data_IF_641200245306
#
_entry.id   IF_641200245306
#
_cell.length_a   1.000
_cell.length_b   1.000
_cell.length_c   1.000
_cell.angle_alpha   90.00
_cell.angle_beta   90.00
_cell.angle_gamma   90.00
#
_symmetry.space_group_name_H-M   'P 1'
#
loop_
_entity.id
_entity.type
_entity.pdbx_description
1 polymer ?
#
# COMPACT_ATOMS: atom_id res chain seq x y z
N UNK A 1 -15.05 -11.81 4.95
CA UNK A 1 -14.43 -11.57 5.31
C UNK A 1 -13.66 -12.30 6.29
N UNK A 2 -12.44 -12.63 6.19
CA UNK A 2 -11.66 -14.04 7.01
C UNK A 2 -12.01 -13.50 8.67
N UNK A 3 -12.19 -14.14 9.47
CA UNK A 3 -12.54 -13.76 11.32
C UNK A 3 -11.22 -13.74 11.55
N UNK A 4 -10.33 -14.68 11.35
CA UNK A 4 -8.33 -14.72 11.75
C UNK A 4 -7.69 -13.36 11.61
N UNK A 5 -8.06 -12.87 10.33
CA UNK A 5 -7.51 -11.24 10.23
C UNK A 5 -8.23 -10.16 10.77
N UNK A 6 -9.64 -10.49 11.09
CA UNK A 6 -10.26 -9.09 12.13
C UNK A 6 -9.67 -9.01 13.79
N UNK A 7 -8.57 -9.74 14.32
CA UNK A 7 -7.97 -10.32 15.51
C UNK A 7 -9.13 -10.90 16.76
N UNK A 8 -10.14 -11.23 15.97
CA UNK A 8 -11.18 -12.53 16.34
C UNK A 8 -10.40 -13.61 16.98
N UNK A 9 -10.20 -14.03 18.87
CA UNK A 9 -9.95 -15.11 19.18
C UNK A 9 -10.29 -15.81 18.53
N UNK A 10 -8.94 -16.74 17.55
CA UNK A 10 -9.61 -17.98 17.07
C UNK A 10 -9.01 -19.22 17.83
N UNK A 11 -10.24 -20.45 18.00
CA UNK A 11 -9.60 -21.71 18.70
C UNK A 11 -8.30 -21.58 17.60
N UNK A 12 -6.97 -21.80 18.50
CA UNK A 12 -5.96 -22.64 18.00
C UNK A 12 -5.05 -22.06 16.91
N UNK A 13 -4.73 -20.60 17.57
CA UNK A 13 -4.28 -19.27 16.77
C UNK A 13 -2.74 -19.71 16.96
N UNK A 14 -2.12 -20.51 17.37
CA UNK A 14 -0.75 -20.86 17.37
C UNK A 14 -0.69 -21.69 16.03
N UNK A 15 -1.38 -22.78 15.88
CA UNK A 15 -1.30 -23.84 14.97
C UNK A 15 -1.84 -22.84 13.24
N UNK A 16 -2.72 -21.94 13.40
CA UNK A 16 -2.66 -21.35 12.10
C UNK A 16 -1.70 -20.53 11.90
N UNK A 17 -1.04 -20.05 13.16
CA UNK A 17 -0.02 -18.97 12.96
C UNK A 17 1.83 -19.99 12.77
N UNK A 18 1.92 -21.19 13.29
CA UNK A 18 2.46 -22.35 12.41
C UNK A 18 2.40 -22.75 10.88
N UNK A 19 1.19 -22.93 10.50
CA UNK A 19 0.79 -23.30 8.98
C UNK A 19 0.83 -21.63 8.16
N UNK A 20 0.48 -20.57 8.87
CA UNK A 20 1.24 -19.54 7.26
C UNK A 20 2.42 -18.80 7.59
N UNK A 21 3.14 -19.27 8.67
CA UNK A 21 4.71 -19.03 9.08
C UNK A 21 5.72 -19.22 8.02
N UNK A 22 5.81 -20.43 7.07
CA UNK A 22 6.47 -20.63 5.71
C UNK A 22 5.70 -19.52 4.54
N UNK A 23 4.60 -19.18 4.05
CA UNK A 23 4.03 -18.17 3.27
C UNK A 23 4.64 -17.03 3.30
N UNK A 24 4.02 -16.16 4.78
CA UNK A 24 4.91 -15.38 5.54
C UNK A 24 6.63 -15.13 4.83
N UNK A 25 7.07 -16.07 5.53
CA UNK A 25 8.72 -16.00 5.31
C UNK A 25 8.79 -15.68 3.47
N UNK A 26 8.17 -16.24 2.42
CA UNK A 26 8.31 -16.43 1.32
C UNK A 26 7.72 -14.77 0.58
N UNK A 27 6.56 -14.73 1.21
CA UNK A 27 6.28 -13.35 0.71
C UNK A 27 7.19 -12.41 1.45
N UNK A 28 7.45 -12.39 2.64
CA UNK A 28 8.41 -11.14 3.39
C UNK A 28 9.67 -11.37 2.13
N UNK A 29 10.29 -12.14 2.16
CA UNK A 29 11.24 -12.24 0.88
C UNK A 29 11.34 -11.68 -0.49
N UNK A 30 9.97 -12.00 -0.65
CA UNK A 30 9.75 -11.23 -2.49
C UNK A 30 9.43 -9.94 -1.96
N UNK A 31 9.16 -9.10 -0.79
CA UNK A 31 8.96 -7.56 -1.23
C UNK A 31 10.70 -7.18 -0.55
N UNK A 32 11.40 -8.00 -0.08
CA UNK A 32 12.51 -7.55 0.29
C UNK A 32 13.67 -7.69 -1.22
N UNK A 33 13.28 -8.27 -1.77
CA UNK A 33 13.93 -8.47 -3.75
C UNK A 33 13.64 -6.95 -4.41
N UNK A 34 11.91 -6.84 -4.14
CA UNK A 34 11.67 -5.55 -4.69
C UNK A 34 11.98 -4.46 -4.48
N UNK A 35 11.82 -3.99 -2.81
CA UNK A 35 12.64 -3.32 -2.39
C UNK A 35 13.77 -2.73 -2.67
N UNK A 36 14.23 -3.94 -2.82
CA UNK A 36 16.20 -3.82 -3.34
C UNK A 36 16.30 -3.75 -4.37
N UNK A 37 15.52 -3.69 -5.61
CA UNK A 37 15.59 -3.34 -6.76
C UNK A 37 15.13 -1.64 -6.52
N UNK A 38 13.67 -1.37 -6.18
CA UNK A 38 13.38 -0.21 -6.13
C UNK A 38 14.52 0.78 -4.96
N UNK A 39 15.31 0.57 -4.19
CA UNK A 39 16.69 0.42 -3.25
C UNK A 39 18.16 1.28 -4.47
N UNK A 40 18.04 0.55 -5.75
CA UNK A 40 19.33 0.36 -6.59
C UNK A 40 20.02 2.02 -6.58
N UNK A 41 19.17 3.01 -6.66
CA UNK A 41 19.79 4.16 -7.23
C UNK A 41 19.50 5.45 -6.40
N UNK A 42 18.34 4.87 -5.17
CA UNK A 42 18.13 6.19 -4.01
C UNK A 42 17.45 5.59 -2.37
N UNK A 43 17.85 6.11 -1.76
CA UNK A 43 17.91 5.49 -0.48
C UNK A 43 15.53 5.25 -0.54
N UNK A 44 15.31 4.72 0.44
CA UNK A 44 14.06 3.61 0.13
C UNK A 44 12.89 4.92 1.47
N UNK A 45 11.92 4.93 0.80
CA UNK A 45 11.21 5.75 1.84
C UNK A 45 11.01 5.77 3.20
N UNK A 46 11.35 5.92 4.63
CA UNK A 46 11.12 5.74 5.81
C UNK A 46 9.65 5.12 6.19
N UNK A 47 8.87 5.06 5.33
CA UNK A 47 7.34 4.53 6.02
C UNK A 47 6.75 3.32 4.64
N UNK A 48 6.32 2.47 5.33
CA UNK A 48 5.61 1.73 4.42
C UNK A 48 4.41 1.17 5.04
N UNK A 49 3.47 1.50 3.83
CA UNK A 49 1.96 1.26 4.03
C UNK A 49 1.71 -0.31 3.54
N UNK A 50 1.00 -0.73 4.67
CA UNK A 50 0.01 -1.79 4.25
C UNK A 50 -1.43 -1.61 4.44
N UNK A 51 -1.97 -2.08 3.55
CA UNK A 51 -3.32 -2.06 2.69
C UNK A 51 -3.83 -3.40 2.19
N UNK A 52 -4.93 -3.56 1.93
CA UNK A 52 -5.71 -4.99 1.23
C UNK A 52 -5.91 -6.26 2.26
N UNK A 53 -6.97 -7.08 2.59
CA UNK A 53 -7.16 -8.03 3.29
C UNK A 53 -6.12 -8.67 3.81
N UNK A 54 -4.58 -9.02 3.17
CA UNK A 54 -3.88 -9.97 3.74
C UNK A 54 -3.22 -9.17 4.80
N UNK A 55 -3.31 -7.04 4.73
CA UNK A 55 -2.85 -6.85 5.55
C UNK A 55 -2.76 -6.69 7.36
N UNK A 56 -4.03 -7.43 7.52
CA UNK A 56 -4.38 -7.51 8.43
C UNK A 56 -4.19 -9.17 9.27
N UNK A 57 -3.64 -9.97 8.87
CA UNK A 57 -2.79 -11.12 9.40
C UNK A 57 -1.38 -10.28 10.13
N UNK A 58 -1.22 -10.70 11.44
CA UNK A 58 -0.52 -9.88 12.48
C UNK A 58 0.90 -10.60 12.35
N UNK A 59 1.14 -11.67 11.15
CA UNK A 59 2.34 -11.86 10.81
C UNK A 59 2.94 -10.83 10.04
N UNK A 60 2.16 -10.21 9.17
CA UNK A 60 2.32 -9.21 7.32
C UNK A 60 3.46 -8.35 8.08
N UNK A 61 2.52 -7.28 9.30
CA UNK A 61 3.48 -6.06 9.55
C UNK A 61 4.33 -6.56 10.71
N UNK A 62 4.76 -7.47 11.33
CA UNK A 62 5.70 -8.21 12.31
C UNK A 62 6.78 -8.66 11.34
N UNK A 63 6.44 -9.48 10.22
CA UNK A 63 7.61 -9.84 9.44
C UNK A 63 8.67 -8.93 9.03
N UNK A 64 7.79 -7.49 8.06
CA UNK A 64 8.58 -6.26 7.78
C UNK A 64 8.76 -5.27 8.94
N UNK A 65 8.35 -5.29 10.11
CA UNK A 65 9.19 -5.06 11.70
C UNK A 65 10.27 -5.63 12.36
N UNK A 66 10.30 -6.64 11.78
CA UNK A 66 11.58 -7.58 11.86
C UNK A 66 12.96 -6.95 11.65
N UNK A 67 13.91 -6.44 12.68
CA UNK A 67 15.24 -5.81 12.46
C UNK A 67 16.02 -6.12 11.33
N UNK A 68 15.65 -8.03 11.00
CA UNK A 68 16.55 -8.52 9.80
C UNK A 68 16.06 -7.90 8.57
N UNK A 69 14.30 -7.98 8.21
CA UNK A 69 13.89 -7.66 7.01
C UNK A 69 14.77 -6.68 6.51
N UNK A 70 14.84 -5.80 7.61
CA UNK A 70 15.35 -3.82 6.83
C UNK A 70 16.68 -4.18 6.48
N UNK A 71 17.92 -5.01 6.61
CA UNK A 71 18.74 -4.80 7.49
C UNK A 71 19.83 -4.84 6.32
N UNK A 72 19.50 -5.44 4.78
CA UNK A 72 20.25 -5.16 3.87
C UNK A 72 19.79 -3.87 2.33
N UNK A 73 18.56 -3.40 2.81
CA UNK A 73 17.99 -2.42 1.81
C UNK A 73 18.22 -0.97 2.56
N UNK A 74 18.79 -0.05 1.61
CA UNK A 74 18.82 1.53 1.69
C UNK A 74 17.74 2.02 2.35
N UNK A 75 17.49 2.06 3.58
CA UNK A 75 16.28 2.67 4.31
C UNK A 75 17.81 3.57 4.68
N UNK A 76 17.14 4.69 5.31
CA UNK A 76 17.99 5.97 6.36
C UNK A 76 18.12 5.57 7.54
N UNK A 77 16.70 5.06 8.14
CA UNK A 77 16.72 4.75 9.70
C UNK A 77 15.88 3.33 8.92
N UNK A 78 15.57 2.45 10.33
CA UNK A 78 14.60 1.43 10.09
C UNK A 78 13.30 2.10 10.05
N UNK A 79 12.17 1.64 9.14
CA UNK A 79 11.43 1.79 8.55
C UNK A 79 10.02 2.14 9.62
N UNK A 80 8.91 2.59 9.53
CA UNK A 80 8.01 2.79 10.11
C UNK A 80 6.76 2.06 9.61
N UNK A 81 6.43 0.62 9.54
CA UNK A 81 5.29 -0.51 9.38
C UNK A 81 3.94 0.08 9.78
N UNK A 82 3.67 0.68 8.60
CA UNK A 82 1.62 1.04 9.75
C UNK A 82 0.58 0.36 8.09
N UNK A 83 -0.52 0.10 9.23
CA UNK A 83 -1.70 0.02 7.71
C UNK A 83 -2.30 1.31 7.96
N UNK A 84 -2.96 1.57 6.71
CA UNK A 84 -3.30 2.51 6.09
C UNK A 84 -5.17 2.57 6.21
N UNK A 85 -5.55 3.41 6.92
CA UNK A 85 -7.17 3.44 7.12
C UNK A 85 -7.98 4.18 6.26
N UNK A 86 -9.14 4.07 5.58
CA UNK A 86 -9.89 4.49 4.58
C UNK A 86 -10.05 6.21 5.22
N UNK A 87 -9.94 6.32 6.14
CA UNK A 87 -10.09 7.51 6.72
C UNK A 87 -9.01 8.61 6.35
N UNK A 88 -7.73 8.03 5.79
CA UNK A 88 -6.56 8.29 5.38
C UNK A 88 -6.54 8.84 4.11
N UNK A 89 -7.28 8.55 3.49
CA UNK A 89 -7.76 8.94 1.65
C UNK A 89 -8.57 9.90 1.42
N UNK A 90 -8.21 10.94 2.16
CA UNK A 90 -8.63 12.04 1.61
C UNK A 90 -9.07 12.90 0.31
N UNK A 91 -8.57 11.98 -0.67
CA UNK A 91 -9.26 12.53 -2.40
C UNK A 91 -10.34 11.91 -2.46
N UNK A 92 -10.80 11.43 -1.45
CA UNK A 92 -12.57 10.23 -1.98
C UNK A 92 -13.19 10.59 -1.19
N UNK A 93 -15.11 10.99 -1.18
CA UNK A 93 -15.65 11.00 -0.35
C UNK A 93 -16.70 9.77 -0.92
N UNK A 94 -16.43 8.62 0.05
CA UNK A 94 -17.52 7.42 0.01
C UNK A 94 -18.98 8.03 0.29
N UNK A 95 -19.77 8.30 -0.31
CA UNK A 95 -21.11 8.63 0.16
C UNK A 95 -22.44 6.94 0.63
N UNK A 96 -21.56 6.27 -0.06
CA UNK A 96 -22.16 4.94 0.13
C UNK A 96 -22.15 4.13 1.97
N UNK A 97 -21.28 4.46 2.16
CA UNK A 97 -20.68 4.15 3.80
C UNK A 97 -20.03 2.96 3.77
N UNK A 98 -19.75 1.96 2.78
CA UNK A 98 -19.33 0.64 2.37
C UNK A 98 -17.72 0.48 2.45
N UNK A 99 -17.03 1.22 2.08
CA UNK A 99 -15.49 1.47 2.44
C UNK A 99 -15.03 1.95 3.71
N UNK A 100 -15.01 1.00 4.47
CA UNK A 100 -14.87 1.07 5.91
C UNK A 100 -13.64 0.62 6.32
N UNK A 101 -12.87 -0.20 5.46
CA UNK A 101 -12.12 -1.36 6.25
C UNK A 101 -10.49 -1.14 5.27
N UNK A 102 -9.40 -1.41 5.74
CA UNK A 102 -8.36 -1.71 5.11
C UNK A 102 -8.25 -2.27 4.04
N UNK A 103 -8.77 -3.22 4.32
CA UNK A 103 -9.49 -4.07 2.22
C UNK A 103 -10.16 -3.64 1.10
N UNK A 104 -10.53 -2.00 1.66
CA UNK A 104 -10.94 -0.88 0.75
C UNK A 104 -10.24 0.22 0.24
N UNK A 105 -9.12 -0.29 0.54
CA UNK A 105 -7.50 1.20 -0.14
C UNK A 105 -7.59 0.89 -1.25
N UNK A 106 -7.74 -0.41 -1.95
CA UNK A 106 -7.56 -0.72 -3.28
C UNK A 106 -8.70 -0.17 -4.11
N UNK A 107 -9.93 -0.40 -3.78
CA UNK A 107 -10.91 -0.01 -4.82
C UNK A 107 -11.11 1.56 -4.56
N UNK A 108 -10.64 1.82 -3.31
CA UNK A 108 -10.63 3.44 -3.19
C UNK A 108 -9.26 4.38 -4.04
N UNK A 109 -8.51 4.04 -3.96
CA UNK A 109 -7.35 3.88 -5.25
C UNK A 109 -7.80 3.72 -6.87
N UNK A 110 -8.35 2.71 -7.07
CA UNK A 110 -8.78 2.46 -8.05
C UNK A 110 -9.93 3.66 -8.48
N UNK A 111 -10.93 3.77 -7.39
CA UNK A 111 -12.08 5.04 -7.79
C UNK A 111 -11.36 6.80 -7.94
N UNK A 112 -10.03 6.76 -7.26
CA UNK A 112 -9.32 7.81 -6.96
C UNK A 112 -9.00 8.28 -9.03
N UNK A 113 -8.53 7.13 -9.65
CA UNK A 113 -7.42 6.78 -10.83
C UNK A 113 -8.69 6.94 -11.62
N UNK A 114 -9.88 6.65 -11.59
CA UNK A 114 -10.90 7.13 -12.48
C UNK A 114 -11.46 8.38 -12.48
N UNK A 115 -11.78 9.16 -11.42
CA UNK A 115 -11.94 10.38 -10.94
C UNK A 115 -11.26 11.33 -12.05
N UNK A 116 -9.22 11.01 -11.42
CA UNK A 116 -8.52 11.54 -12.54
C UNK A 116 -8.60 11.73 -13.71
N UNK A 117 -8.82 10.52 -14.15
CA UNK A 117 -8.78 9.93 -15.84
C UNK A 117 -10.15 10.75 -16.36
N UNK A 118 -11.18 10.73 -15.98
CA UNK A 118 -12.45 11.98 -16.20
C UNK A 118 -12.55 13.50 -15.92
N UNK A 119 -11.13 13.73 -15.30
CA UNK A 119 -11.24 15.08 -14.93
C UNK A 119 -11.01 15.89 -15.98
N UNK A 120 -11.71 16.62 -16.49
CA UNK A 120 -11.51 17.68 -17.81
C UNK A 120 -9.86 18.26 -17.32
N UNK A 121 -8.83 18.36 -19.25
CA UNK A 121 -8.12 18.99 -18.58
C UNK A 121 -8.14 20.61 -18.11
N UNK A 122 -6.74 20.88 -16.90
CA UNK A 122 -6.89 22.04 -16.67
C UNK A 122 -6.59 23.47 -18.10
N UNK A 123 -7.45 24.53 -17.86
CA UNK A 123 -7.99 25.45 -18.62
C UNK A 123 -5.99 26.38 -19.12
N UNK A 124 -5.24 26.18 -18.03
CA UNK A 124 -4.08 26.34 -18.63
C UNK A 124 -3.40 25.48 -19.16
N UNK A 125 -3.29 24.01 -19.18
CA UNK A 125 -2.45 23.04 -20.23
C UNK A 125 -3.60 23.35 -21.10
N UNK A 126 -4.84 23.53 -21.44
CA UNK A 126 -5.33 23.26 -22.76
C UNK A 126 -4.83 25.16 -23.29
N UNK A 127 -4.54 25.60 -22.72
CA UNK A 127 -3.96 27.13 -23.55
C UNK A 127 -2.72 27.12 -24.07
N UNK A 128 -1.76 26.44 -22.88
CA UNK A 128 -0.07 26.59 -23.10
C UNK A 128 -0.49 25.04 -24.31
N UNK A 129 -0.80 24.05 -24.58
CA UNK A 129 -0.95 23.18 -25.50
C UNK A 129 -1.78 24.08 -26.67
N UNK A 130 -2.36 24.55 -26.90
CA UNK A 130 -2.45 25.50 -27.67
C UNK A 130 -1.75 26.51 -28.29
N UNK A 131 -0.81 27.32 -27.36
CA UNK A 131 0.40 28.23 -27.83
C UNK A 131 1.70 27.09 -28.26
N UNK A 132 2.15 26.01 -27.55
CA UNK A 132 2.89 25.32 -28.49
C UNK A 132 2.53 24.57 -29.66
N UNK A 133 0.98 24.44 -29.80
CA UNK A 133 0.55 23.88 -31.48
C UNK A 133 1.24 25.01 -32.47
N UNK A 134 0.98 26.23 -31.94
CA UNK A 134 1.09 27.34 -32.61
C UNK A 134 2.79 27.88 -32.92
N UNK A 135 3.64 27.31 -32.12
CA UNK A 135 5.28 27.49 -32.15
C UNK A 135 5.82 26.31 -32.56
N UNK A 136 4.96 25.13 -32.93
CA UNK A 136 5.35 24.21 -34.08
C UNK A 136 5.39 24.42 -35.38
N UNK A 137 5.35 25.57 -36.02
CA UNK A 137 5.37 26.18 -37.33
C UNK A 137 6.88 26.28 -37.75
#
# INVERSE_FOLDING_TARGET
>A
KVDFAKGVAVDRADEVAGIIAEDVAVWSAGIELVLEEFGRNALLPGRIYLCGGGSRLPQIPAALRDPSFAKHLPFARPPIVDTIEPGQVEAIRDATGLLVDVQDIPPLGLAYQAIEMAAPEAPLDAALRKVLRVMRV
#
